data_IF_382169887153
#
_entry.id   IF_382169887153
#
_cell.length_a   1.000
_cell.length_b   1.000
_cell.length_c   1.000
_cell.angle_alpha   90.00
_cell.angle_beta   90.00
_cell.angle_gamma   90.00
#
_symmetry.space_group_name_H-M   'P 1'
#
loop_
_entity.id
_entity.type
_entity.pdbx_description
1 polymer ?
#
# COMPACT_ATOMS: atom_id res chain seq x y z
N UNK A 1 21.24 -59.55 63.48
CA UNK A 1 20.11 -59.17 64.64
C UNK A 1 19.33 -58.60 64.67
N UNK A 2 18.05 -58.26 64.56
CA UNK A 2 17.39 -57.60 64.55
C UNK A 2 16.49 -56.74 63.21
N UNK A 3 15.41 -57.40 63.19
CA UNK A 3 14.77 -55.81 61.71
C UNK A 3 14.21 -55.18 63.08
N UNK A 4 13.95 -53.76 62.08
CA UNK A 4 12.75 -52.85 62.47
C UNK A 4 12.28 -52.73 60.80
N UNK A 5 10.50 -52.63 61.19
CA UNK A 5 10.19 -52.37 59.50
C UNK A 5 9.35 -51.10 59.69
N UNK A 6 9.59 -50.36 58.96
CA UNK A 6 9.06 -49.16 58.99
C UNK A 6 8.13 -49.11 58.34
N UNK A 7 6.89 -48.90 58.29
CA UNK A 7 5.71 -48.77 57.12
C UNK A 7 6.09 -47.10 57.06
N UNK A 8 6.21 -46.73 55.15
CA UNK A 8 6.01 -45.84 55.03
C UNK A 8 4.21 -45.41 54.24
N UNK A 9 3.76 -44.54 54.90
CA UNK A 9 2.35 -43.81 54.40
C UNK A 9 2.67 -42.87 53.18
N UNK A 10 1.99 -43.30 52.38
CA UNK A 10 1.85 -42.56 50.79
C UNK A 10 0.40 -41.82 50.99
N UNK A 11 1.47 -40.59 51.22
CA UNK A 11 0.15 -39.56 51.34
C UNK A 11 0.16 -39.11 49.91
N UNK A 12 -0.81 -39.67 49.41
CA UNK A 12 -1.45 -38.97 47.69
C UNK A 12 -1.61 -37.07 47.72
N UNK A 13 -0.92 -36.46 48.15
CA UNK A 13 -1.26 -34.90 47.52
C UNK A 13 -1.69 -34.86 45.62
N UNK A 14 -3.61 -34.94 45.79
CA UNK A 14 -3.87 -34.17 44.55
C UNK A 14 -3.48 -32.98 44.66
N UNK A 15 -2.96 -32.60 43.80
CA UNK A 15 -2.14 -31.41 43.07
C UNK A 15 -3.35 -30.69 41.87
N UNK A 16 -4.28 -30.05 42.71
CA UNK A 16 -5.47 -29.21 42.00
C UNK A 16 -4.76 -28.15 40.70
N UNK A 17 -4.56 -28.74 39.89
CA UNK A 17 -4.03 -28.11 38.81
C UNK A 17 -5.28 -26.85 38.24
N UNK A 18 -4.98 -25.90 38.48
CA UNK A 18 -5.98 -25.28 38.68
C UNK A 18 -5.61 -24.20 36.75
N UNK A 19 -6.52 -25.11 35.82
CA UNK A 19 -6.23 -24.55 34.47
C UNK A 19 -6.89 -22.82 34.78
N UNK A 20 -6.21 -22.08 34.29
CA UNK A 20 -6.02 -20.53 34.36
C UNK A 20 -7.08 -20.85 33.15
N UNK A 21 -7.86 -20.68 32.92
CA UNK A 21 -8.94 -20.40 31.11
C UNK A 21 -7.67 -18.54 30.92
N UNK A 22 -7.04 -18.77 29.96
CA UNK A 22 -6.99 -17.54 29.26
C UNK A 22 -7.89 -17.01 28.83
N UNK A 23 -8.03 -15.93 28.95
CA UNK A 23 -9.43 -15.39 28.81
C UNK A 23 -9.09 -15.04 27.14
N UNK A 24 -10.12 -15.37 26.01
CA UNK A 24 -9.67 -15.15 24.83
C UNK A 24 -9.86 -13.58 24.26
N UNK A 25 -7.81 -13.08 24.09
CA UNK A 25 -7.86 -12.24 23.70
C UNK A 25 -9.21 -11.17 23.31
N UNK A 26 -8.93 -10.30 23.56
CA UNK A 26 -10.35 -9.68 22.72
C UNK A 26 -9.32 -9.15 21.52
N UNK A 27 -9.76 -9.39 20.11
CA UNK A 27 -9.37 -8.91 18.63
C UNK A 27 -9.41 -7.74 18.60
N UNK A 28 -8.37 -7.08 18.05
CA UNK A 28 -8.01 -5.63 17.93
C UNK A 28 -9.31 -5.11 17.08
N UNK A 29 -10.04 -4.39 17.59
CA UNK A 29 -11.40 -3.48 16.58
C UNK A 29 -10.62 -3.12 15.44
N UNK A 30 -11.90 -2.88 14.54
CA UNK A 30 -11.29 -1.92 12.95
C UNK A 30 -11.46 -0.71 13.65
N UNK A 31 -10.52 -0.39 12.56
CA UNK A 31 -9.97 1.25 11.99
C UNK A 31 -11.15 2.07 12.01
N UNK A 32 -12.58 1.93 11.98
CA UNK A 32 -13.20 2.61 11.94
C UNK A 32 -14.25 2.48 13.51
N UNK A 33 -13.70 2.00 14.40
CA UNK A 33 -14.04 1.80 15.96
C UNK A 33 -13.03 2.85 16.76
N UNK A 34 -11.88 3.25 15.65
CA UNK A 34 -10.63 4.05 16.88
C UNK A 34 -10.73 5.59 15.68
N UNK A 35 -10.36 6.98 16.85
CA UNK A 35 -10.18 7.70 16.46
C UNK A 35 -8.51 6.92 15.07
N UNK A 36 -8.21 7.73 14.19
CA UNK A 36 -6.91 7.59 13.43
C UNK A 36 -6.61 8.83 13.23
N UNK A 37 -5.28 9.41 13.57
CA UNK A 37 -4.58 11.02 13.52
C UNK A 37 -4.14 10.85 12.18
N UNK A 38 -4.31 12.38 12.25
CA UNK A 38 -3.29 12.62 10.67
C UNK A 38 -1.83 13.02 10.72
N UNK A 39 -0.87 12.23 10.01
CA UNK A 39 0.11 12.89 9.91
C UNK A 39 0.60 14.10 9.15
N UNK A 40 -0.07 14.42 8.06
CA UNK A 40 0.00 15.33 7.48
C UNK A 40 -1.35 15.76 6.66
N UNK A 41 -1.70 16.93 6.75
CA UNK A 41 -3.37 17.34 5.88
C UNK A 41 -3.98 16.40 5.24
N UNK A 42 -4.88 15.65 5.04
CA UNK A 42 -5.74 14.47 4.66
C UNK A 42 -4.80 13.79 4.40
N UNK A 43 -3.60 13.42 5.21
CA UNK A 43 -3.11 11.84 5.09
C UNK A 43 -2.88 11.47 6.57
N UNK A 44 -3.89 10.19 7.06
CA UNK A 44 -3.98 9.04 7.85
C UNK A 44 -3.08 8.67 8.39
N UNK A 45 -2.32 8.63 9.77
CA UNK A 45 -1.49 7.55 9.88
C UNK A 45 -1.26 6.17 9.18
N UNK A 46 -0.50 5.21 9.29
CA UNK A 46 -0.56 3.88 9.00
C UNK A 46 -0.92 2.97 9.81
N UNK A 47 -1.29 1.79 9.45
CA UNK A 47 -0.91 0.62 10.25
C UNK A 47 0.42 0.54 10.73
N UNK A 48 1.22 0.65 10.23
CA UNK A 48 3.16 0.18 10.75
C UNK A 48 3.46 1.15 11.80
N UNK A 49 4.44 1.34 12.44
CA UNK A 49 4.76 2.25 13.31
C UNK A 49 6.10 2.49 12.70
N UNK A 50 6.58 3.45 12.76
CA UNK A 50 8.09 4.29 12.61
C UNK A 50 9.28 3.03 12.16
N UNK A 51 9.74 1.87 13.06
CA UNK A 51 10.19 1.13 12.89
C UNK A 51 10.19 -0.16 12.32
N UNK A 52 8.40 -0.11 11.83
CA UNK A 52 7.90 -1.55 11.12
C UNK A 52 7.88 -0.93 9.68
N UNK A 53 8.45 0.26 9.27
CA UNK A 53 8.31 0.61 7.98
C UNK A 53 9.22 0.09 7.46
N UNK A 54 9.11 -0.84 6.28
CA UNK A 54 10.49 -1.41 5.54
C UNK A 54 11.55 -0.37 4.81
N UNK A 55 12.64 -0.32 5.09
CA UNK A 55 13.52 0.33 5.08
C UNK A 55 14.54 0.11 3.69
N UNK A 56 14.54 1.14 2.66
CA UNK A 56 14.41 1.10 1.24
C UNK A 56 15.84 1.36 0.97
N UNK A 57 16.40 1.99 2.01
CA UNK A 57 18.27 1.82 2.01
C UNK A 57 18.70 0.40 1.90
N UNK A 58 18.01 -0.50 2.28
CA UNK A 58 18.35 -1.73 2.30
C UNK A 58 17.83 -2.88 1.17
N UNK A 59 17.00 -2.01 0.53
CA UNK A 59 15.80 -2.93 -0.06
C UNK A 59 16.06 -2.88 -1.54
N UNK A 60 16.56 -1.70 -1.52
CA UNK A 60 16.75 -1.39 -3.20
C UNK A 60 17.95 -0.85 -3.21
N UNK A 61 18.68 -0.94 -4.50
CA UNK A 61 19.92 -0.68 -5.00
C UNK A 61 20.14 0.44 -5.12
N UNK A 62 21.33 1.54 -5.03
CA UNK A 62 21.60 2.37 -5.52
C UNK A 62 21.11 2.96 -6.74
N UNK A 63 20.41 4.48 -7.11
CA UNK A 63 19.74 4.93 -8.55
C UNK A 63 20.98 4.62 -9.43
N UNK A 64 20.59 4.70 -11.06
CA UNK A 64 21.17 4.40 -11.91
C UNK A 64 22.31 5.65 -12.04
N UNK A 65 23.52 5.55 -12.02
CA UNK A 65 24.57 6.55 -12.37
C UNK A 65 24.74 7.35 -13.42
N UNK A 66 24.82 8.13 -13.32
CA UNK A 66 24.99 9.53 -14.87
C UNK A 66 26.10 8.40 -15.76
N UNK A 67 25.49 8.56 -16.78
CA UNK A 67 26.29 7.62 -18.19
C UNK A 67 26.48 6.06 -18.10
N UNK A 68 25.76 5.36 -17.13
CA UNK A 68 25.68 4.46 -16.77
C UNK A 68 24.95 3.81 -18.03
N UNK A 69 24.58 2.46 -18.47
CA UNK A 69 23.75 1.62 -19.66
C UNK A 69 22.32 1.94 -18.44
N UNK A 70 22.13 1.67 -17.60
CA UNK A 70 20.63 1.65 -16.78
C UNK A 70 20.36 3.34 -16.81
N UNK A 71 21.19 4.21 -16.58
CA UNK A 71 20.50 6.07 -16.88
C UNK A 71 20.03 6.25 -18.03
N UNK A 72 20.31 5.56 -19.34
CA UNK A 72 20.73 5.92 -20.34
C UNK A 72 19.31 5.22 -20.96
N UNK A 73 19.13 4.09 -20.48
CA UNK A 73 17.45 3.21 -20.61
C UNK A 73 16.53 4.34 -19.71
N UNK A 74 16.96 4.76 -18.77
CA UNK A 74 15.76 5.89 -17.98
C UNK A 74 15.68 6.99 -18.97
N UNK A 75 16.59 7.66 -19.33
CA UNK A 75 16.42 9.13 -20.97
C UNK A 75 15.49 8.20 -22.07
N UNK A 76 15.80 7.38 -22.28
CA UNK A 76 15.35 7.02 -23.68
C UNK A 76 13.63 6.42 -23.35
N UNK A 77 13.43 6.04 -22.57
CA UNK A 77 12.10 6.00 -21.76
C UNK A 77 11.22 7.21 -21.42
N UNK A 78 12.06 7.94 -20.76
CA UNK A 78 11.60 9.57 -20.61
C UNK A 78 11.18 10.10 -22.59
N UNK A 79 11.86 9.89 -23.21
CA UNK A 79 11.91 10.72 -24.14
C UNK A 79 10.70 10.39 -25.24
N UNK A 80 10.29 8.40 -25.05
CA UNK A 80 9.92 7.65 -25.42
C UNK A 80 8.29 8.38 -25.03
N UNK A 81 7.76 8.39 -23.62
CA UNK A 81 7.01 9.11 -23.31
C UNK A 81 6.47 10.74 -23.59
N UNK A 82 7.59 11.44 -23.73
CA UNK A 82 7.42 12.66 -23.58
C UNK A 82 6.50 12.59 -26.04
N UNK A 83 7.26 11.57 -26.56
CA UNK A 83 6.62 11.55 -27.81
C UNK A 83 5.68 11.05 -27.99
N UNK A 84 5.35 10.56 -27.09
CA UNK A 84 3.68 9.56 -27.27
C UNK A 84 2.97 10.81 -27.78
N UNK A 85 2.43 12.21 -27.37
CA UNK A 85 1.77 13.24 -27.88
C UNK A 85 0.40 12.73 -27.19
N UNK A 86 0.19 11.50 -26.10
CA UNK A 86 -1.37 11.23 -26.07
C UNK A 86 -2.27 11.65 -24.98
N UNK A 87 -2.87 12.71 -25.27
CA UNK A 87 -3.84 13.68 -24.53
C UNK A 87 -4.69 13.05 -23.56
N UNK A 88 -5.24 11.93 -23.97
CA UNK A 88 -5.57 10.98 -22.93
C UNK A 88 -5.17 10.44 -21.48
N UNK A 89 -4.02 9.64 -21.89
CA UNK A 89 -2.76 9.35 -21.13
C UNK A 89 -2.17 10.34 -20.52
N UNK A 90 -1.58 11.57 -20.64
CA UNK A 90 -1.35 12.52 -20.01
C UNK A 90 -2.29 13.02 -19.00
N UNK A 91 -3.75 12.95 -19.48
CA UNK A 91 -5.10 13.40 -18.45
C UNK A 91 -5.03 12.55 -17.26
N UNK A 92 -4.99 11.35 -17.60
CA UNK A 92 -4.77 9.79 -16.87
C UNK A 92 -4.12 10.04 -15.62
N UNK A 93 -2.76 10.21 -16.25
CA UNK A 93 -1.71 10.83 -15.55
C UNK A 93 -2.10 11.96 -14.41
N UNK A 94 -2.18 12.84 -14.93
CA UNK A 94 -2.47 13.69 -13.89
C UNK A 94 -3.83 13.53 -13.05
N UNK A 95 -4.71 12.74 -12.84
CA UNK A 95 -5.18 12.03 -12.08
C UNK A 95 -4.94 10.93 -11.21
N UNK A 96 -3.95 10.87 -11.81
CA UNK A 96 -3.41 9.26 -10.92
C UNK A 96 -2.20 10.11 -9.65
N UNK A 97 -2.01 11.52 -10.10
CA UNK A 97 -1.14 12.29 -9.31
C UNK A 97 -1.76 12.63 -7.74
N UNK A 98 -2.99 12.71 -8.01
CA UNK A 98 -3.85 13.14 -7.00
C UNK A 98 -3.70 12.11 -5.96
N UNK A 99 -3.44 12.06 -4.77
CA UNK A 99 -3.22 11.15 -3.65
C UNK A 99 -4.42 11.55 -3.00
N UNK A 100 -4.90 12.53 -2.91
CA UNK A 100 -6.09 13.01 -1.97
C UNK A 100 -7.94 11.94 -2.01
N UNK A 101 -8.17 11.93 -1.21
CA UNK A 101 -9.03 11.24 -0.73
C UNK A 101 -10.65 12.02 -0.46
N UNK A 102 -12.01 11.64 -1.23
CA UNK A 102 -11.97 10.39 -1.87
C UNK A 102 -11.07 10.44 -3.29
N UNK A 103 -10.94 11.05 -4.02
CA UNK A 103 -10.19 11.17 -5.42
C UNK A 103 -9.38 9.78 -6.01
N UNK A 104 -8.67 9.58 -5.12
CA UNK A 104 -7.54 8.66 -4.94
C UNK A 104 -8.53 7.09 -5.50
N UNK A 105 -9.57 6.58 -4.70
CA UNK A 105 -10.34 5.43 -4.94
C UNK A 105 -10.67 5.66 -6.35
N UNK A 106 -10.82 6.85 -7.09
CA UNK A 106 -11.32 6.43 -9.13
C UNK A 106 -10.64 6.00 -9.54
N UNK A 107 -8.93 5.43 -9.41
CA UNK A 107 -8.24 5.27 -10.08
C UNK A 107 -9.09 4.07 -9.94
N UNK A 108 -8.62 3.21 -8.83
CA UNK A 108 -9.49 1.42 -9.50
C UNK A 108 -10.42 1.65 -9.60
N UNK A 109 -11.55 2.27 -9.47
CA UNK A 109 -13.19 2.04 -9.70
C UNK A 109 -13.35 1.79 -10.93
N UNK A 110 -12.93 2.05 -12.17
CA UNK A 110 -12.68 1.58 -13.25
C UNK A 110 -12.51 0.18 -13.59
N UNK A 111 -11.92 -0.58 -12.75
CA UNK A 111 -11.78 -1.96 -12.93
C UNK A 111 -12.36 -3.15 -11.79
N UNK A 112 -13.21 -2.48 -11.41
CA UNK A 112 -13.96 -2.85 -10.13
C UNK A 112 -15.59 -3.10 -10.27
N UNK A 113 -15.85 -3.95 -10.04
CA UNK A 113 -17.85 -4.28 -10.14
C UNK A 113 -18.05 -3.39 -8.95
N UNK A 114 -17.44 -3.08 -7.78
CA UNK A 114 -18.03 -2.49 -6.37
C UNK A 114 -16.83 -0.99 -6.74
N UNK A 115 -18.08 0.15 -6.66
CA UNK A 115 -17.06 1.28 -6.12
C UNK A 115 -17.01 1.44 -4.75
N UNK A 116 -15.31 2.27 -4.63
CA UNK A 116 -14.62 1.99 -3.24
C UNK A 116 -15.27 3.69 -3.06
N UNK A 117 -16.35 3.54 -1.87
CA UNK A 117 -16.36 4.85 -1.38
C UNK A 117 -16.64 5.09 0.13
N UNK A 118 -16.35 6.16 0.58
CA UNK A 118 -16.72 6.07 1.97
C UNK A 118 -18.06 5.43 2.40
N UNK A 119 -18.97 5.65 1.95
CA UNK A 119 -20.20 5.24 2.21
C UNK A 119 -20.54 4.03 2.37
N UNK A 120 -20.05 3.08 1.35
CA UNK A 120 -20.84 2.01 0.81
C UNK A 120 -19.47 1.19 0.87
N UNK A 121 -18.47 1.44 0.76
CA UNK A 121 -16.96 0.42 1.17
C UNK A 121 -15.95 1.31 2.49
N UNK A 122 -17.11 1.54 3.67
CA UNK A 122 -16.25 2.52 4.66
C UNK A 122 -14.55 1.71 5.15
N UNK A 123 -14.75 0.35 4.91
CA UNK A 123 -14.06 -0.45 6.00
C UNK A 123 -12.87 -0.39 4.97
N UNK A 124 -13.18 -0.79 3.59
CA UNK A 124 -11.97 -1.22 2.03
C UNK A 124 -11.28 0.48 1.88
N UNK A 125 -12.55 1.65 2.28
CA UNK A 125 -11.84 2.70 2.04
C UNK A 125 -11.06 3.22 3.00
N UNK A 126 -10.94 2.75 4.22
CA UNK A 126 -9.87 3.22 5.56
C UNK A 126 -8.95 2.58 5.43
N UNK A 127 -8.41 1.12 4.81
CA UNK A 127 -7.42 0.22 4.22
C UNK A 127 -6.50 1.32 3.33
N UNK A 128 -7.65 1.78 2.02
CA UNK A 128 -6.43 2.67 1.46
C UNK A 128 -5.83 3.74 2.19
N UNK A 129 -6.55 4.62 2.81
CA UNK A 129 -6.43 5.56 3.34
C UNK A 129 -5.26 5.43 4.21
N UNK A 130 -5.22 4.36 4.80
CA UNK A 130 -3.95 4.14 6.07
C UNK A 130 -2.60 3.54 4.86
N UNK A 131 -2.75 2.45 4.05
CA UNK A 131 -2.04 1.63 3.42
C UNK A 131 -1.14 3.16 2.90
N UNK A 132 -1.56 3.84 2.02
CA UNK A 132 -1.00 5.12 1.70
C UNK A 132 0.29 5.26 2.44
N UNK A 133 0.01 5.85 3.89
CA UNK A 133 1.43 6.15 4.53
C UNK A 133 2.22 5.36 4.41
N UNK A 134 1.59 4.40 4.90
CA UNK A 134 2.83 3.09 4.92
C UNK A 134 3.82 2.99 3.70
N UNK A 135 2.91 2.45 2.77
CA UNK A 135 3.37 2.82 1.47
C UNK A 135 4.58 3.83 1.00
N UNK A 136 3.99 4.63 1.17
CA UNK A 136 4.72 6.30 0.70
C UNK A 136 5.80 6.50 1.28
N UNK A 137 5.93 6.15 2.87
CA UNK A 137 6.66 5.82 3.97
C UNK A 137 7.55 5.62 3.87
N UNK A 138 7.79 4.01 3.37
CA UNK A 138 8.42 2.97 2.81
C UNK A 138 9.73 2.93 1.99
N UNK A 139 9.67 4.97 1.26
CA UNK A 139 10.59 4.74 0.17
C UNK A 139 11.76 6.29 0.58
N UNK A 140 11.15 6.96 1.71
CA UNK A 140 11.93 8.09 2.44
C UNK A 140 12.90 7.84 2.49
N UNK A 141 13.53 6.28 3.28
CA UNK A 141 15.13 6.25 3.33
C UNK A 141 15.78 6.30 2.75
N UNK A 142 15.47 5.93 1.19
CA UNK A 142 16.41 6.10 -0.26
C UNK A 142 16.12 7.32 -1.10
N UNK A 143 15.17 7.94 -0.59
CA UNK A 143 14.60 9.14 -1.38
C UNK A 143 15.66 10.53 -0.53
N UNK A 144 15.51 10.44 0.45
CA UNK A 144 16.51 11.24 1.64
C UNK A 144 17.73 11.41 1.44
N UNK A 145 18.36 9.93 0.99
CA UNK A 145 20.23 9.85 1.36
C UNK A 145 20.27 10.20 -0.08
N UNK A 146 19.88 9.42 -0.72
CA UNK A 146 20.22 10.01 -3.04
C UNK A 146 19.82 11.29 -3.36
N UNK A 147 18.71 11.93 -2.55
CA UNK A 147 18.20 13.12 -3.28
C UNK A 147 18.11 13.18 -4.84
N UNK A 148 17.98 11.90 -5.96
CA UNK A 148 18.21 12.52 -6.96
C UNK A 148 17.25 13.21 -7.38
N UNK A 149 17.63 13.80 -9.00
CA UNK A 149 17.14 14.86 -9.38
C UNK A 149 16.33 14.17 -10.53
N UNK A 150 15.26 15.00 -10.68
CA UNK A 150 13.74 14.18 -11.57
C UNK A 150 13.71 14.21 -12.68
N UNK A 151 12.98 13.79 -13.71
CA UNK A 151 13.11 13.96 -15.08
C UNK A 151 13.55 15.46 -15.68
N UNK A 152 12.28 15.98 -15.45
CA UNK A 152 12.11 17.36 -15.63
C UNK A 152 12.75 18.25 -15.61
N UNK A 153 13.68 18.22 -14.34
CA UNK A 153 14.92 19.48 -14.06
C UNK A 153 16.15 18.35 -14.81
N UNK A 154 16.38 17.88 -15.21
CA UNK A 154 17.02 17.43 -16.26
C UNK A 154 16.76 17.59 -17.90
N UNK A 155 15.74 17.53 -18.14
CA UNK A 155 15.31 17.51 -19.76
C UNK A 155 14.73 18.86 -19.76
N UNK A 156 14.49 19.65 -18.73
CA UNK A 156 13.46 20.99 -18.82
C UNK A 156 12.05 20.92 -19.88
N UNK A 157 11.49 19.70 -19.79
CA UNK A 157 10.20 19.91 -20.26
C UNK A 157 8.96 19.78 -19.33
N UNK A 158 8.22 20.37 -19.55
CA UNK A 158 7.04 20.24 -18.57
C UNK A 158 6.29 18.62 -18.16
N UNK A 159 5.82 19.19 -17.03
CA UNK A 159 5.10 17.94 -16.07
C UNK A 159 3.42 17.58 -16.46
N UNK A 160 2.84 16.67 -16.21
CA UNK A 160 1.53 16.98 -16.36
C UNK A 160 0.47 17.65 -15.48
N UNK A 161 1.42 18.21 -13.88
CA UNK A 161 0.69 19.01 -12.52
C UNK A 161 1.42 20.05 -12.56
N UNK A 162 1.78 21.00 -13.14
CA UNK A 162 2.34 22.11 -12.91
C UNK A 162 2.37 22.83 -11.63
N UNK A 163 1.20 22.98 -10.58
CA UNK A 163 1.06 23.40 -9.58
C UNK A 163 2.31 22.68 -8.43
N UNK A 164 2.99 21.11 -8.80
CA UNK A 164 3.04 20.20 -8.19
C UNK A 164 4.84 20.64 -8.42
N UNK A 165 5.12 21.36 -9.44
CA UNK A 165 6.29 21.24 -9.58
C UNK A 165 7.21 21.98 -8.43
N UNK A 166 6.94 22.82 -7.65
CA UNK A 166 7.97 23.46 -6.72
C UNK A 166 8.52 22.42 -5.35
N UNK A 167 7.18 21.76 -5.24
CA UNK A 167 7.38 20.54 -3.86
C UNK A 167 8.35 19.66 -4.39
N UNK A 168 8.16 19.15 -5.56
CA UNK A 168 8.54 18.19 -6.25
C UNK A 168 10.05 18.27 -6.89
N UNK A 169 10.78 19.80 -6.72
CA UNK A 169 11.82 20.06 -7.03
C UNK A 169 12.64 19.76 -5.70
N UNK A 170 11.82 20.06 -4.67
CA UNK A 170 12.94 20.00 -3.04
C UNK A 170 12.59 18.47 -2.33
N UNK A 171 11.96 17.55 -3.17
CA UNK A 171 11.91 16.05 -3.01
C UNK A 171 12.40 15.06 -3.57
N UNK A 172 13.23 14.36 -3.59
CA UNK A 172 13.84 13.07 -4.11
C UNK A 172 13.24 12.47 -5.22
N UNK A 173 13.41 12.04 -6.17
CA UNK A 173 12.92 11.25 -7.30
C UNK A 173 13.17 9.77 -7.05
N UNK A 174 13.84 8.98 -6.05
CA UNK A 174 14.09 7.95 -6.60
C UNK A 174 14.06 7.23 -4.37
N UNK A 175 13.01 6.24 -4.13
CA UNK A 175 11.92 5.12 -5.34
C UNK A 175 10.95 6.35 -5.52
N UNK A 176 10.06 5.62 -6.55
CA UNK A 176 8.28 6.37 -6.67
C UNK A 176 7.20 6.25 -5.68
N UNK A 177 7.31 7.07 -4.71
CA UNK A 177 6.35 6.92 -3.82
C UNK A 177 4.75 6.98 -4.03
N UNK A 178 4.64 7.71 -5.54
CA UNK A 178 2.97 6.96 -5.83
C UNK A 178 2.89 5.50 -6.23
N UNK A 179 4.19 5.47 -7.16
CA UNK A 179 4.48 4.00 -7.37
C UNK A 179 4.29 2.42 -6.71
N UNK A 180 5.06 3.07 -5.23
CA UNK A 180 4.99 2.31 -3.72
C UNK A 180 3.52 2.38 -3.66
N UNK A 181 2.80 3.29 -3.99
CA UNK A 181 0.93 3.30 -3.47
C UNK A 181 0.32 3.08 -3.81
N UNK A 182 0.51 2.64 -5.26
CA UNK A 182 -0.53 2.22 -6.84
C UNK A 182 -0.31 1.06 -5.99
N UNK A 183 0.89 0.26 -6.55
CA UNK A 183 1.27 -1.18 -6.16
C UNK A 183 0.74 -1.65 -5.09
N UNK A 184 1.18 -1.17 -3.78
CA UNK A 184 0.56 -1.50 -2.77
C UNK A 184 -0.94 -1.78 -2.44
N UNK A 185 -1.66 -0.73 -3.13
CA UNK A 185 -3.16 -0.59 -3.50
C UNK A 185 -3.65 -1.48 -4.14
N UNK A 186 -3.24 -2.31 -5.28
CA UNK A 186 -3.28 -3.00 -6.74
C UNK A 186 -3.27 -3.99 -5.37
N UNK A 187 -2.29 -5.06 -4.96
CA UNK A 187 -1.93 -5.67 -4.37
C UNK A 187 -3.05 -6.15 -3.34
N UNK A 188 -3.50 -5.17 -2.19
CA UNK A 188 -4.45 -5.09 -1.52
C UNK A 188 -5.54 -5.52 -2.18
N UNK A 189 -6.31 -4.71 -3.16
CA UNK A 189 -7.39 -5.04 -3.97
C UNK A 189 -7.36 -5.99 -4.37
N UNK A 190 -6.38 -7.05 -4.80
CA UNK A 190 -6.30 -8.36 -5.67
C UNK A 190 -6.75 -9.11 -4.64
N UNK A 191 -6.59 -9.07 -3.20
CA UNK A 191 -7.01 -9.74 -1.88
C UNK A 191 -8.17 -9.69 -1.74
N UNK A 192 -9.21 -8.61 -2.20
CA UNK A 192 -10.58 -7.99 -1.79
C UNK A 192 -11.31 -9.05 -2.91
N UNK A 193 -10.64 -8.40 -4.55
CA UNK A 193 -11.23 -8.61 -5.46
C UNK A 193 -10.66 -9.77 -6.34
N UNK A 194 -10.55 -10.94 -6.23
CA UNK A 194 -9.83 -12.12 -6.70
C UNK A 194 -10.07 -12.23 -8.33
N UNK A 195 -11.41 -11.80 -8.55
CA UNK A 195 -11.80 -12.25 -9.49
C UNK A 195 -11.30 -11.17 -10.96
N UNK A 196 -10.86 -10.36 -10.26
CA UNK A 196 -10.49 -8.99 -11.11
C UNK A 196 -8.33 -8.86 -11.06
N UNK A 197 -7.78 -10.02 -10.55
CA UNK A 197 -6.74 -9.31 -10.66
C UNK A 197 -5.65 -9.20 -11.23
N UNK A 198 -5.83 -9.37 -12.50
CA UNK A 198 -5.10 -9.32 -13.84
C UNK A 198 -5.32 -7.90 -14.31
N UNK A 199 -6.41 -7.89 -14.22
CA UNK A 199 -7.12 -5.64 -14.63
C UNK A 199 -6.87 -4.94 -13.24
N UNK A 200 -6.58 -5.44 -12.17
CA UNK A 200 -6.38 -4.74 -11.14
C UNK A 200 -4.52 -4.28 -10.74
N UNK A 201 -3.77 -5.23 -11.26
CA UNK A 201 -2.29 -5.46 -10.93
C UNK A 201 -2.04 -4.57 -12.52
N UNK A 202 -2.81 -4.80 -13.47
CA UNK A 202 -2.84 -3.93 -14.50
C UNK A 202 -2.52 -2.52 -14.42
N UNK A 203 -3.89 -2.16 -13.96
CA UNK A 203 -3.98 -1.02 -13.36
C UNK A 203 -2.91 -0.31 -12.82
N UNK A 204 -2.60 -0.99 -11.18
CA UNK A 204 -1.65 -0.71 -10.25
C UNK A 204 0.01 -0.26 -11.26
N UNK A 205 0.33 -0.75 -11.96
CA UNK A 205 1.28 -1.11 -13.34
C UNK A 205 0.87 0.75 -13.49
N UNK A 206 -0.25 0.38 -14.35
CA UNK A 206 -0.92 1.68 -15.16
C UNK A 206 -0.31 3.10 -14.12
N UNK A 207 -0.63 3.25 -12.67
CA UNK A 207 -0.70 4.10 -11.87
C UNK A 207 0.56 4.65 -11.81
N UNK A 208 1.79 3.53 -11.35
CA UNK A 208 2.88 3.62 -11.48
C UNK A 208 3.66 4.46 -13.04
N UNK A 209 3.11 4.00 -14.27
CA UNK A 209 3.53 4.21 -15.21
C UNK A 209 3.29 5.85 -15.60
N UNK A 210 2.18 5.99 -15.44
CA UNK A 210 1.85 7.98 -15.31
C UNK A 210 2.52 8.74 -14.37
N UNK A 211 3.63 8.22 -13.64
CA UNK A 211 4.56 9.23 -13.05
C UNK A 211 5.50 8.66 -14.25
N UNK A 212 6.01 8.53 -15.07
CA UNK A 212 6.65 8.69 -16.33
C UNK A 212 6.53 9.40 -17.53
N UNK A 213 4.83 9.35 -17.57
CA UNK A 213 4.64 9.92 -18.18
C UNK A 213 4.29 11.89 -18.21
N UNK A 214 4.28 11.72 -17.10
CA UNK A 214 4.28 12.95 -16.29
C UNK A 214 5.54 14.03 -16.12
N UNK A 215 6.83 12.60 -16.69
CA UNK A 215 7.89 13.26 -16.68
C UNK A 215 8.39 13.88 -14.85
N UNK A 216 8.06 13.36 -13.72
CA UNK A 216 8.39 13.37 -12.70
C UNK A 216 8.93 12.26 -12.00
N UNK A 217 9.07 11.25 -12.24
CA UNK A 217 10.46 10.27 -11.96
C UNK A 217 10.84 9.17 -13.48
N UNK A 218 11.84 8.70 -12.90
CA UNK A 218 12.46 7.73 -13.85
C UNK A 218 11.89 6.24 -14.18
N UNK A 219 12.24 5.69 -14.75
CA UNK A 219 11.59 4.21 -15.11
C UNK A 219 12.35 3.90 -13.99
N UNK A 220 13.46 3.55 -13.84
CA UNK A 220 14.04 3.24 -12.22
C UNK A 220 13.49 3.13 -11.25
N UNK A 221 12.82 4.76 -10.87
CA UNK A 221 12.46 5.37 -9.56
C UNK A 221 10.83 4.38 -9.61
N UNK A 222 10.47 4.11 -10.55
CA UNK A 222 9.20 3.50 -10.74
C UNK A 222 9.26 1.89 -9.89
N UNK A 223 10.23 1.15 -10.96
CA UNK A 223 10.54 0.39 -10.64
C UNK A 223 11.08 -0.01 -9.11
N UNK A 224 11.71 0.77 -8.91
CA UNK A 224 11.83 0.65 -7.23
C UNK A 224 10.74 1.27 -6.26
N UNK A 225 9.85 2.06 -6.82
CA UNK A 225 8.63 1.99 -5.66
C UNK A 225 7.73 0.99 -5.75
N UNK A 226 7.57 0.18 -7.03
CA UNK A 226 6.59 -0.97 -6.91
C UNK A 226 7.68 -2.24 -5.78
N UNK A 227 8.66 -2.18 -5.72
CA UNK A 227 9.26 -3.00 -5.04
C UNK A 227 8.78 -2.93 -3.57
N UNK A 228 8.93 -1.41 -3.40
CA UNK A 228 8.91 -1.20 -1.69
C UNK A 228 7.07 -0.46 -1.65
N UNK A 229 6.07 -1.08 -2.41
CA UNK A 229 4.50 -0.81 -1.87
C UNK A 229 4.38 -2.77 -2.13
N UNK A 230 5.42 -3.57 -2.55
CA UNK A 230 5.52 -5.01 -2.28
C UNK A 230 6.39 -5.48 -0.47
N UNK A 231 7.32 -4.45 -0.89
CA UNK A 231 7.65 -4.63 0.64
C UNK A 231 6.51 -3.97 1.77
N UNK A 232 6.02 -2.87 1.66
CA UNK A 232 5.50 -2.84 2.75
C UNK A 232 3.96 -3.38 2.69
N UNK A 233 3.16 -4.07 1.82
CA UNK A 233 2.11 -5.09 1.57
C UNK A 233 2.10 -6.55 2.82
N UNK A 234 4.01 -6.99 2.15
CA UNK A 234 4.76 -8.11 3.17
C UNK A 234 4.60 -7.81 4.51
N UNK A 235 4.82 -5.90 5.18
CA UNK A 235 4.71 -5.95 6.48
C UNK A 235 3.21 -5.60 7.14
N UNK A 236 2.58 -5.47 6.39
CA UNK A 236 1.09 -4.97 6.55
C UNK A 236 0.05 -6.22 7.18
N UNK A 237 0.97 -7.45 5.98
CA UNK A 237 0.15 -8.59 6.03
C UNK A 237 0.78 -9.43 7.84
N UNK A 238 1.48 -8.70 8.80
CA UNK A 238 2.23 -8.95 9.58
C UNK A 238 1.87 -8.48 10.60
N UNK A 239 0.75 -7.21 10.25
CA UNK A 239 -0.08 -6.35 11.61
C UNK A 239 -1.29 -6.61 11.76
N UNK A 240 -1.42 -6.63 13.08
CA UNK A 240 -2.93 -7.72 13.59
C UNK A 240 -3.62 -6.56 13.16
N UNK A 241 -4.20 -5.17 12.88
CA UNK A 241 -5.10 -3.98 12.88
C UNK A 241 -5.29 -3.75 11.03
N UNK A 242 -4.45 -4.51 10.31
CA UNK A 242 -4.59 -4.51 9.02
C UNK A 242 -5.21 -5.54 8.66
N UNK A 243 -4.84 -7.11 9.50
CA UNK A 243 -5.77 -7.99 9.38
C UNK A 243 -6.90 -8.31 9.61
N UNK A 244 -7.53 -7.28 10.76
CA UNK A 244 -8.92 -7.09 11.39
C UNK A 244 -9.55 -6.46 10.26
N UNK A 245 -9.02 -5.35 9.29
CA UNK A 245 -9.95 -4.21 8.41
C UNK A 245 -9.90 -4.72 7.06
N UNK A 246 -8.92 -5.93 6.69
CA UNK A 246 -8.56 -6.18 5.34
C UNK A 246 -9.52 -7.15 5.29
N UNK A 247 -10.22 -7.97 6.46
CA UNK A 247 -11.60 -9.15 6.54
C UNK A 247 -12.69 -8.39 6.71
N UNK A 248 -12.71 -7.03 7.28
CA UNK A 248 -13.98 -6.53 7.13
C UNK A 248 -14.35 -6.04 5.73
N UNK A 249 -13.31 -5.70 4.92
CA UNK A 249 -12.82 -4.81 3.64
C UNK A 249 -14.11 -5.89 2.88
N UNK A 250 -13.22 -7.63 2.82
CA UNK A 250 -13.78 -8.36 2.25
C UNK A 250 -14.73 -8.90 2.43
N UNK A 251 -15.45 -9.06 3.85
CA UNK A 251 -16.63 -8.97 4.03
C UNK A 251 -17.99 -8.19 3.80
N UNK A 252 -17.68 -7.10 3.60
CA UNK A 252 -18.33 -5.83 3.08
C UNK A 252 -18.66 -5.76 1.50
N UNK A 253 -17.79 -5.98 0.48
CA UNK A 253 -17.38 -5.84 -0.82
C UNK A 253 -18.40 -7.59 -1.21
N UNK A 254 -18.45 -8.85 -0.34
CA UNK A 254 -19.10 -9.71 -0.49
C UNK A 254 -20.72 -9.46 -0.39
N UNK A 255 -21.20 -8.95 0.84
CA UNK A 255 -22.29 -8.56 0.89
C UNK A 255 -22.85 -7.64 -0.13
N UNK A 256 -22.09 -6.55 -0.26
CA UNK A 256 -22.85 -5.66 -1.81
C UNK A 256 -22.74 -6.54 -3.06
N UNK A 257 -21.93 -7.36 -3.04
CA UNK A 257 -22.10 -8.24 -4.34
C UNK A 257 -23.26 -9.28 -4.17
N UNK A 258 -23.20 -9.56 -2.98
CA UNK A 258 -25.04 -10.66 -2.72
C UNK A 258 -25.66 -9.88 -2.85
N UNK A 259 -26.11 -8.62 -2.40
CA UNK A 259 -26.96 -8.19 -2.78
C UNK A 259 -27.81 -7.12 -4.04
N UNK A 260 -26.61 -7.41 -4.80
CA UNK A 260 -26.51 -6.79 -6.36
C UNK A 260 -27.23 -7.98 -6.82
N UNK A 261 -26.53 -8.94 -7.22
CA UNK A 261 -26.88 -10.41 -7.43
C UNK A 261 -28.69 -10.14 -7.20
N UNK A 262 -28.76 -10.27 -5.94
CA UNK A 262 -30.24 -10.47 -5.35
C UNK A 262 -31.51 -9.35 -6.36
N UNK A 263 -31.04 -8.22 -6.08
CA UNK A 263 -31.68 -7.24 -6.78
C UNK A 263 -31.78 -7.72 -8.72
N UNK A 264 -31.10 -7.87 -9.36
CA UNK A 264 -30.70 -8.72 -10.44
C UNK A 264 -32.03 -9.73 -10.59
N UNK A 265 -32.03 -10.39 -9.71
CA UNK A 265 -32.82 -12.20 -9.75
C UNK A 265 -34.28 -11.52 -9.46
N UNK A 266 -34.41 -10.32 -8.80
CA UNK A 266 -35.76 -9.95 -8.35
C UNK A 266 -36.48 -9.25 -9.56
N UNK A 267 -35.77 -8.51 -10.70
CA UNK A 267 -36.36 -8.00 -11.66
C UNK A 267 -36.34 -6.43 -11.36
N UNK A 268 -35.79 -5.86 -10.42
CA UNK A 268 -35.43 -4.80 -10.09
C UNK A 268 -34.66 -3.84 -10.62
#
# INVERSE_FOLDING_TARGET
>A
MSHIRQLILLGLLMSLSACQSLSPGQSPGTSLTKEINEISPGILQGYLSKDDIPDSLKLVSAPPENGSAAFKLDQEIAKEYAALGNAEREQQAAIDADLSFPNATKTFNTVLDVQITEKDTPHLYMVLRRSLADAGLSTYGAKNYYQRQRPFMVNGATICTPQDEAALREDGSYPSGHAAIGWAWALILVEVFPGNSDEILQRGKQFGVSRNVCNVHWYSDVVAGRMMGSAAVARLHANDVFQVDIRAAKGEVSALRASSKQALSEGL
#
